data_IF_870777518561
#
_entry.id   IF_870777518561
#
_cell.length_a   1.000
_cell.length_b   1.000
_cell.length_c   1.000
_cell.angle_alpha   90.00
_cell.angle_beta   90.00
_cell.angle_gamma   90.00
#
_symmetry.space_group_name_H-M   'P 1'
#
loop_
_entity.id
_entity.type
_entity.pdbx_description
1 polymer ?
#
# COMPACT_ATOMS: atom_id res chain seq x y z
N UNK A 1 -8.57 -5.04 6.73
CA UNK A 1 -7.97 -5.77 5.76
C UNK A 1 -8.78 -6.95 4.95
N UNK A 2 -9.94 -6.57 5.57
CA UNK A 2 -11.07 -7.40 5.03
C UNK A 2 -11.60 -7.24 3.20
N UNK A 3 -11.19 -6.37 2.69
CA UNK A 3 -10.80 -6.14 1.33
C UNK A 3 -9.59 -7.04 0.44
N UNK A 4 -8.67 -7.44 1.02
CA UNK A 4 -7.87 -8.20 0.89
C UNK A 4 -7.79 -9.66 0.75
N UNK A 5 -8.84 -9.65 2.11
CA UNK A 5 -9.70 -11.05 2.25
C UNK A 5 -10.50 -11.76 0.72
N UNK A 6 -11.36 -10.39 0.47
CA UNK A 6 -12.47 -10.42 -0.81
C UNK A 6 -11.75 -11.16 -2.13
N UNK A 7 -10.62 -10.98 -2.54
CA UNK A 7 -9.66 -11.11 -3.46
C UNK A 7 -10.24 -10.47 -4.45
N UNK A 8 -11.23 -9.73 -4.41
CA UNK A 8 -11.65 -8.64 -5.95
C UNK A 8 -10.62 -7.60 -5.91
N UNK A 9 -10.25 -7.21 -7.30
CA UNK A 9 -9.04 -6.56 -6.89
C UNK A 9 -9.43 -5.24 -7.43
N UNK A 10 -10.80 -4.70 -7.53
CA UNK A 10 -11.15 -3.20 -7.42
C UNK A 10 -11.18 -3.25 -6.60
N UNK A 11 -12.20 -3.68 -5.36
CA UNK A 11 -12.10 -3.39 -4.07
C UNK A 11 -11.06 -3.64 -3.46
N UNK A 12 -10.06 -4.00 -3.39
CA UNK A 12 -8.67 -4.23 -2.80
C UNK A 12 -7.96 -3.08 -3.30
N UNK A 13 -7.96 -2.36 -4.42
CA UNK A 13 -8.04 -1.17 -4.65
C UNK A 13 -8.06 -0.30 -4.68
N UNK A 14 -9.44 0.18 -3.91
CA UNK A 14 -10.57 1.04 -3.17
C UNK A 14 -9.98 1.24 -1.80
N UNK A 15 -9.98 -0.26 -1.21
CA UNK A 15 -9.95 -0.22 0.18
C UNK A 15 -8.05 0.19 0.89
N UNK A 16 -7.40 0.02 -0.42
CA UNK A 16 -6.34 0.86 -0.18
C UNK A 16 -6.13 2.07 -0.49
N UNK A 17 -6.78 2.52 -1.40
CA UNK A 17 -6.36 4.14 -1.27
C UNK A 17 -6.96 4.97 -0.25
N UNK A 18 -8.48 4.40 0.02
CA UNK A 18 -8.92 4.89 1.22
C UNK A 18 -8.38 5.01 2.44
N UNK A 19 -7.20 3.50 2.51
CA UNK A 19 -6.29 3.44 4.12
C UNK A 19 -5.27 4.68 3.73
N UNK A 20 -4.52 4.47 2.94
CA UNK A 20 -3.60 5.91 2.54
C UNK A 20 -4.13 7.09 3.24
N UNK A 21 -5.69 7.70 2.70
CA UNK A 21 -6.63 8.50 2.46
C UNK A 21 -6.20 8.78 4.38
N UNK A 22 -7.17 7.59 4.93
CA UNK A 22 -7.58 7.78 6.23
C UNK A 22 -6.05 7.68 7.20
N UNK A 23 -4.80 7.49 7.19
CA UNK A 23 -3.43 7.61 7.54
C UNK A 23 -2.95 8.82 7.45
N UNK A 24 -3.21 9.66 6.16
CA UNK A 24 -2.78 10.92 6.18
C UNK A 24 -3.44 12.09 6.93
N UNK A 25 -4.64 11.60 6.46
CA UNK A 25 -5.93 12.75 7.59
C UNK A 25 -5.71 12.26 9.31
N UNK A 26 -5.31 11.42 9.70
CA UNK A 26 -5.15 11.33 11.35
C UNK A 26 -3.78 11.57 11.85
N UNK A 27 -2.81 11.78 10.55
CA UNK A 27 -1.25 12.56 10.82
C UNK A 27 -1.58 13.70 10.74
N UNK A 28 -2.63 14.50 10.47
CA UNK A 28 -2.84 16.19 9.53
C UNK A 28 -2.13 16.45 8.55
N UNK A 29 -2.20 15.52 7.79
CA UNK A 29 -0.95 15.73 6.38
C UNK A 29 -1.52 15.88 5.67
N UNK A 30 -2.37 16.59 5.51
CA UNK A 30 -3.65 17.00 4.46
C UNK A 30 -3.28 17.50 3.02
N UNK A 31 -1.82 18.26 3.08
CA UNK A 31 -1.40 18.66 2.10
C UNK A 31 -0.33 17.51 1.63
N UNK A 32 0.11 16.39 2.34
CA UNK A 32 0.56 15.43 1.94
C UNK A 32 -0.26 14.63 0.95
N UNK A 33 -1.53 14.58 1.42
CA UNK A 33 -2.41 13.75 0.42
C UNK A 33 -2.55 14.77 -0.67
N UNK A 34 -2.63 15.74 -0.65
CA UNK A 34 -3.48 16.21 -1.75
C UNK A 34 -2.17 16.08 -3.12
N UNK A 35 -1.34 15.90 -2.71
CA UNK A 35 -0.02 15.70 -3.33
C UNK A 35 -0.17 14.47 -4.39
N UNK A 36 -0.55 13.42 -3.04
CA UNK A 36 0.03 11.73 -3.67
C UNK A 36 -1.59 11.42 -4.31
N UNK A 37 -2.60 12.07 -4.04
CA UNK A 37 -4.00 11.77 -4.70
C UNK A 37 -3.68 12.39 -5.87
N UNK A 38 -3.12 13.39 -6.40
CA UNK A 38 -2.54 14.07 -7.93
C UNK A 38 -1.80 12.57 -8.67
N UNK A 39 -1.32 12.36 -7.65
CA UNK A 39 -0.68 10.73 -8.41
C UNK A 39 -1.22 9.68 -8.58
N UNK A 40 -2.69 9.82 -8.05
CA UNK A 40 -3.58 8.80 -8.28
C UNK A 40 -3.42 7.43 -9.24
N UNK A 41 -3.69 8.17 -10.31
CA UNK A 41 -3.56 7.60 -11.76
C UNK A 41 -2.35 6.43 -11.92
N UNK A 42 -0.88 7.31 -12.02
CA UNK A 42 0.00 6.31 -11.26
C UNK A 42 0.10 5.14 -10.94
N UNK A 43 0.28 5.59 -9.55
CA UNK A 43 -0.37 4.77 -8.30
C UNK A 43 -0.74 3.63 -8.62
N UNK A 44 -2.17 3.80 -9.28
CA UNK A 44 -3.11 2.94 -9.23
C UNK A 44 -2.78 1.88 -10.49
N UNK A 45 -2.50 2.15 -11.45
CA UNK A 45 -1.45 1.10 -12.34
C UNK A 45 -0.44 0.71 -11.76
N UNK A 46 0.42 1.36 -11.06
CA UNK A 46 1.95 0.44 -10.27
C UNK A 46 1.34 -0.71 -9.31
N UNK A 47 0.09 -0.29 -8.80
CA UNK A 47 -0.59 -1.38 -7.54
C UNK A 47 -1.71 -2.32 -8.53
N UNK A 48 -2.26 -2.12 -9.55
CA UNK A 48 -3.05 -3.15 -10.12
C UNK A 48 -2.32 -4.22 -10.73
N UNK A 49 -0.54 -3.67 -11.48
CA UNK A 49 0.19 -4.92 -11.42
C UNK A 49 0.83 -5.51 -10.60
N UNK A 50 0.43 -4.83 -9.26
CA UNK A 50 0.99 -5.64 -7.75
C UNK A 50 -0.33 -6.54 -7.66
N UNK A 51 -1.32 -6.14 -7.09
CA UNK A 51 -2.55 -6.80 -6.82
C UNK A 51 -2.46 -8.20 -7.73
N UNK A 52 -2.78 -8.01 -9.41
CA UNK A 52 -2.94 -9.13 -9.88
C UNK A 52 -1.65 -10.36 -10.09
N UNK A 53 -0.65 -9.93 -9.02
CA UNK A 53 0.59 -10.63 -8.87
C UNK A 53 0.71 -12.07 -8.08
N UNK A 54 0.48 -13.12 -8.41
CA UNK A 54 0.24 -14.29 -7.65
C UNK A 54 0.92 -14.42 -6.25
N UNK A 55 1.82 -13.77 -6.21
CA UNK A 55 3.15 -14.32 -4.87
C UNK A 55 2.87 -12.58 -3.86
N UNK A 56 1.57 -11.63 -4.50
CA UNK A 56 1.69 -10.64 -3.58
C UNK A 56 0.79 -10.46 -2.40
N UNK A 57 -0.76 -11.33 -2.47
CA UNK A 57 -1.34 -11.36 -1.68
C UNK A 57 -0.86 -11.43 -0.45
N UNK A 58 -0.17 -12.76 -0.21
CA UNK A 58 0.17 -12.81 1.84
C UNK A 58 0.65 -11.95 2.44
N UNK A 59 1.65 -11.50 0.99
CA UNK A 59 3.20 -10.07 1.99
C UNK A 59 2.44 -9.21 2.07
N UNK A 60 1.46 -8.66 1.26
CA UNK A 60 0.92 -7.56 1.39
C UNK A 60 -0.01 -7.46 2.70
N UNK A 61 -0.70 -8.33 2.62
CA UNK A 61 -1.33 -8.33 4.18
C UNK A 61 -0.52 -8.72 5.41
N UNK A 62 0.45 -9.12 5.39
CA UNK A 62 1.59 -9.35 6.79
C UNK A 62 2.47 -8.27 7.10
N UNK A 63 2.86 -6.82 5.56
CA UNK A 63 3.39 -6.08 5.46
C UNK A 63 2.34 -4.36 5.89
N UNK A 64 1.33 -4.69 5.84
CA UNK A 64 0.68 -4.10 6.42
C UNK A 64 -0.21 -3.87 7.46
N UNK A 65 -0.13 -5.23 7.84
CA UNK A 65 -0.30 -5.41 9.35
C UNK A 65 0.91 -4.89 10.22
N UNK A 66 1.70 -5.47 9.83
CA UNK A 66 3.28 -5.14 10.49
C UNK A 66 3.07 -3.44 10.53
N UNK A 67 2.83 -2.59 9.62
CA UNK A 67 2.69 -0.78 9.65
C UNK A 67 1.52 -0.61 10.96
N UNK A 68 0.97 -1.68 10.86
CA UNK A 68 -0.47 -1.27 12.09
C UNK A 68 -0.05 -1.26 13.30
N UNK A 69 0.31 -2.68 13.57
CA UNK A 69 1.03 -3.09 14.74
C UNK A 69 2.17 -2.35 15.79
N UNK A 70 3.12 -1.71 14.54
CA UNK A 70 3.93 -0.48 14.84
C UNK A 70 3.12 0.89 15.31
N UNK A 71 2.21 1.06 14.57
CA UNK A 71 1.34 2.40 14.74
C UNK A 71 0.66 2.54 16.22
N UNK A 72 0.03 1.02 16.56
CA UNK A 72 -0.30 1.24 17.44
C UNK A 72 0.21 1.25 19.20
N UNK A 73 1.40 0.32 18.58
CA UNK A 73 2.28 0.39 19.34
C UNK A 73 3.16 1.40 19.95
N UNK A 74 3.38 2.32 19.00
CA UNK A 74 3.28 3.90 19.06
C UNK A 74 5.10 3.91 19.00
N UNK A 75 5.20 3.05 17.80
CA UNK A 75 6.80 2.66 17.43
C UNK A 75 6.90 3.05 16.22
N UNK A 76 7.05 4.85 16.40
CA UNK A 76 7.58 5.29 15.09
C UNK A 76 8.42 5.06 13.99
N UNK A 77 10.02 4.65 14.39
CA UNK A 77 11.09 4.28 13.87
C UNK A 77 10.21 2.86 12.91
N UNK A 78 9.88 2.02 13.66
CA UNK A 78 9.37 0.49 12.81
C UNK A 78 8.31 0.90 12.38
N UNK A 79 7.08 2.01 12.51
CA UNK A 79 6.19 2.22 11.43
C UNK A 79 6.99 2.61 10.26
N UNK A 80 7.83 3.66 10.27
CA UNK A 80 8.34 4.14 9.01
C UNK A 80 9.02 2.70 8.23
N UNK A 81 9.91 1.89 8.94
CA UNK A 81 10.99 0.50 8.05
C UNK A 81 9.80 0.10 7.58
N UNK A 82 8.72 -0.27 8.51
CA UNK A 82 7.99 -1.40 7.76
C UNK A 82 6.76 -0.92 6.61
N UNK A 83 6.41 0.74 6.63
CA UNK A 83 6.25 0.87 5.60
C UNK A 83 6.96 1.40 4.24
N UNK A 84 8.19 1.75 4.51
CA UNK A 84 9.29 1.67 3.71
C UNK A 84 9.37 0.64 3.07
N UNK A 85 9.74 -0.65 3.87
CA UNK A 85 9.58 -2.11 2.99
C UNK A 85 8.59 -2.59 2.37
N UNK A 86 7.42 -2.24 2.66
CA UNK A 86 5.81 -2.34 2.10
C UNK A 86 6.09 -1.77 0.46
N UNK A 87 6.35 -0.82 0.40
CA UNK A 87 6.31 -0.25 -0.89
C UNK A 87 7.20 -0.31 -1.73
N UNK A 88 8.94 -0.88 -1.45
CA UNK A 88 9.92 -1.84 -1.37
C UNK A 88 9.53 -2.71 -2.18
N UNK A 89 8.91 -3.88 -1.44
CA UNK A 89 8.11 -5.04 -2.06
C UNK A 89 7.34 -4.81 -3.27
N UNK A 90 6.26 -3.63 -3.20
CA UNK A 90 5.54 -3.71 -4.51
C UNK A 90 6.17 -3.25 -5.82
N UNK A 91 7.40 -2.41 -5.47
CA UNK A 91 8.00 -1.78 -6.29
C UNK A 91 8.68 -2.79 -6.92
N UNK A 92 9.62 -3.58 -6.29
CA UNK A 92 10.10 -4.88 -7.00
C UNK A 92 9.62 -5.54 -8.28
N UNK A 93 8.05 -6.63 -7.73
CA UNK A 93 7.09 -6.98 -8.57
C UNK A 93 6.67 -6.11 -9.84
N UNK A 94 6.49 -4.89 -9.55
CA UNK A 94 6.10 -3.92 -10.75
C UNK A 94 7.10 -3.96 -11.60
N UNK A 95 8.87 -3.07 -11.12
CA UNK A 95 9.66 -3.37 -12.16
C UNK A 95 9.86 -4.29 -12.45
N UNK A 96 9.82 -5.47 -12.28
CA UNK A 96 10.11 -6.96 -12.76
C UNK A 96 9.07 -7.20 -13.88
N UNK A 97 8.01 -7.00 -13.48
CA UNK A 97 6.84 -7.22 -14.71
C UNK A 97 6.81 -6.20 -15.75
N UNK A 98 7.49 -4.86 -15.77
CA UNK A 98 7.96 -3.94 -16.89
C UNK A 98 8.78 -4.18 -17.66
N UNK A 99 9.89 -5.07 -17.02
CA UNK A 99 11.51 -5.59 -17.53
C UNK A 99 10.56 -6.40 -18.71
N UNK A 100 9.68 -7.43 -18.41
CA UNK A 100 9.25 -8.36 -19.19
C UNK A 100 7.91 -7.66 -20.50
N UNK A 101 7.87 -6.38 -20.67
CA UNK A 101 7.44 -5.91 -21.71
C UNK A 101 8.17 -5.51 -22.54
#
# INVERSE_FOLDING_TARGET
FGAWASATPPAVMRATTKSYEALFEAADKRVAWEIVSGLNVRINQLRSMTILSENRREPAISEMNEIMDAIRSRKPDEAEAAARRHVESAWQIARDKLRLV
#
